data_IF_257237879080
#
_entry.id   IF_257237879080
#
_cell.length_a   1.000
_cell.length_b   1.000
_cell.length_c   1.000
_cell.angle_alpha   90.00
_cell.angle_beta   90.00
_cell.angle_gamma   90.00
#
_symmetry.space_group_name_H-M   'P 1'
#
loop_
_entity.id
_entity.type
_entity.pdbx_description
1 polymer ?
#
# COMPACT_ATOMS: atom_id res chain seq x y z
N UNK A 1 28.61 -21.72 -18.04
CA UNK A 1 26.92 -22.71 -17.55
C UNK A 1 26.61 -22.29 -16.47
N UNK A 2 27.36 -21.94 -15.08
CA UNK A 2 26.52 -21.75 -13.89
C UNK A 2 26.46 -19.88 -14.35
N UNK A 3 27.17 -19.44 -14.62
CA UNK A 3 27.03 -17.46 -14.76
C UNK A 3 26.07 -17.31 -15.13
N UNK A 4 25.56 -18.14 -16.17
CA UNK A 4 24.16 -17.52 -17.35
C UNK A 4 23.03 -18.13 -16.03
N UNK A 5 23.28 -19.02 -15.50
CA UNK A 5 22.29 -19.12 -14.52
C UNK A 5 21.95 -18.38 -13.24
N UNK A 6 23.11 -17.98 -12.92
CA UNK A 6 22.93 -16.77 -12.12
C UNK A 6 22.74 -16.03 -11.98
N UNK A 7 23.12 -15.56 -13.60
CA UNK A 7 22.28 -13.90 -14.06
C UNK A 7 20.85 -14.06 -14.07
N UNK A 8 20.17 -14.61 -14.69
CA UNK A 8 19.00 -15.38 -15.02
C UNK A 8 17.98 -15.25 -13.68
N UNK A 9 18.87 -16.02 -12.70
CA UNK A 9 17.50 -15.88 -11.16
C UNK A 9 17.92 -14.56 -10.34
N UNK A 10 18.98 -14.04 -10.63
CA UNK A 10 19.32 -12.48 -10.05
C UNK A 10 18.06 -11.44 -10.56
N UNK A 11 17.70 -11.82 -12.27
CA UNK A 11 16.78 -10.77 -12.81
C UNK A 11 15.57 -11.09 -12.09
N UNK A 12 15.45 -12.24 -12.50
CA UNK A 12 13.46 -12.88 -12.08
C UNK A 12 13.94 -12.54 -11.10
N UNK A 13 14.37 -12.56 -9.63
CA UNK A 13 14.43 -12.06 -8.17
C UNK A 13 13.67 -11.33 -7.78
N UNK A 14 14.80 -10.20 -8.58
CA UNK A 14 14.44 -8.80 -8.26
C UNK A 14 13.09 -8.38 -9.40
N UNK A 15 12.59 -9.08 -10.31
CA UNK A 15 11.72 -8.80 -10.98
C UNK A 15 10.28 -8.85 -10.09
N UNK A 16 10.66 -9.99 -9.70
CA UNK A 16 8.78 -10.24 -8.66
C UNK A 16 9.00 -9.83 -7.48
N UNK A 17 10.31 -9.59 -6.88
CA UNK A 17 10.16 -8.88 -5.73
C UNK A 17 9.68 -7.24 -5.82
N UNK A 18 10.06 -6.70 -7.23
CA UNK A 18 9.34 -5.68 -7.47
C UNK A 18 8.15 -5.63 -7.80
N UNK A 19 7.55 -6.40 -8.34
CA UNK A 19 6.03 -6.67 -8.52
C UNK A 19 5.62 -7.35 -6.85
N UNK A 20 5.94 -7.79 -6.14
CA UNK A 20 5.26 -8.06 -5.03
C UNK A 20 5.11 -7.02 -4.38
N UNK A 21 6.45 -5.97 -4.02
CA UNK A 21 6.70 -4.64 -3.50
C UNK A 21 5.89 -3.77 -4.10
N UNK A 22 5.17 -3.58 -5.36
CA UNK A 22 4.53 -2.86 -5.83
C UNK A 22 3.03 -2.95 -5.72
N UNK A 23 2.46 -4.48 -5.42
CA UNK A 23 1.28 -4.79 -5.70
C UNK A 23 1.00 -4.37 -4.15
N UNK A 24 2.08 -4.63 -3.05
CA UNK A 24 1.73 -4.12 -1.82
C UNK A 24 1.69 -2.67 -1.22
N UNK A 25 2.63 -1.49 -1.86
CA UNK A 25 2.35 -0.64 -1.78
C UNK A 25 0.81 -0.17 -2.78
N UNK A 26 0.33 -0.94 -3.80
CA UNK A 26 -0.46 -0.28 -5.06
C UNK A 26 -1.98 -0.58 -3.93
N UNK A 27 -2.04 -1.86 -3.05
CA UNK A 27 -3.02 -2.14 -2.25
C UNK A 27 -3.34 -1.31 -1.23
N UNK A 28 -1.98 -0.34 -0.86
CA UNK A 28 -2.22 0.70 0.57
C UNK A 28 -3.07 2.05 -0.41
N UNK A 29 -3.36 1.77 -1.60
CA UNK A 29 -3.93 2.97 -2.11
C UNK A 29 -3.22 4.54 -1.71
N UNK A 30 -4.44 5.54 -0.91
CA UNK A 30 -4.42 7.10 -0.83
C UNK A 30 -3.60 6.82 0.63
N UNK A 31 -3.42 5.57 1.37
CA UNK A 31 -2.72 5.43 2.81
C UNK A 31 -1.32 5.75 2.17
N UNK A 32 -0.90 5.23 1.21
CA UNK A 32 0.70 4.86 0.66
C UNK A 32 1.25 6.03 0.52
N UNK A 33 0.42 7.19 0.65
CA UNK A 33 0.72 9.13 0.60
C UNK A 33 0.88 9.28 1.73
N UNK A 34 0.22 8.52 2.91
CA UNK A 34 -0.30 9.43 4.37
C UNK A 34 1.01 9.04 5.24
N UNK A 35 1.59 10.18 5.50
CA UNK A 35 2.87 10.25 6.81
C UNK A 35 2.02 9.77 7.77
N UNK A 36 0.83 9.29 8.57
CA UNK A 36 -0.02 8.96 9.37
C UNK A 36 -0.08 7.49 9.36
N UNK A 37 -0.20 6.82 8.06
CA UNK A 37 -0.06 5.49 8.16
C UNK A 37 0.40 4.53 9.04
N UNK A 38 1.28 5.02 9.68
CA UNK A 38 1.94 4.12 11.04
C UNK A 38 1.16 4.15 11.87
N UNK A 39 0.73 5.30 12.12
CA UNK A 39 -0.74 5.63 13.32
C UNK A 39 -2.05 5.72 13.26
N UNK A 40 -2.40 5.28 12.01
CA UNK A 40 -3.78 5.45 11.65
C UNK A 40 -4.32 4.23 12.36
N UNK A 41 -5.04 4.45 13.19
CA UNK A 41 -6.01 3.28 14.18
C UNK A 41 -6.94 2.75 12.72
N UNK A 42 -7.71 3.88 12.26
CA UNK A 42 -8.96 4.03 11.43
C UNK A 42 -8.06 3.46 10.05
N UNK A 43 -8.27 2.68 9.69
CA UNK A 43 -8.11 1.94 8.07
C UNK A 43 -8.55 3.35 6.97
N UNK A 44 -7.55 3.50 6.20
CA UNK A 44 -7.69 4.11 4.76
C UNK A 44 -8.89 3.54 4.09
N UNK A 45 -10.48 3.72 4.82
CA UNK A 45 -11.46 3.72 4.08
C UNK A 45 -12.28 4.86 3.75
N UNK A 46 -13.06 4.44 2.70
CA UNK A 46 -13.29 5.39 2.31
C UNK A 46 -14.85 5.81 2.87
N UNK A 47 -14.49 7.08 3.30
CA UNK A 47 -16.12 7.68 4.67
C UNK A 47 -17.17 7.81 3.41
N UNK A 48 -18.36 6.68 3.93
CA UNK A 48 -19.01 6.93 3.42
C UNK A 48 -19.99 8.57 3.76
N UNK A 49 -20.66 9.43 2.71
CA UNK A 49 -21.46 10.36 2.94
C UNK A 49 -22.39 10.50 4.00
N UNK A 50 -22.87 9.35 4.70
CA UNK A 50 -23.30 9.18 5.96
C UNK A 50 -22.30 9.28 7.36
N UNK A 51 -21.07 8.75 7.09
CA UNK A 51 -20.43 8.98 7.82
C UNK A 51 -19.51 10.49 8.80
N UNK A 52 -19.90 11.24 7.60
CA UNK A 52 -19.06 12.46 7.20
C UNK A 52 -19.80 13.00 7.95
N UNK A 53 -21.39 12.98 8.07
CA UNK A 53 -22.42 13.54 8.93
C UNK A 53 -22.70 13.87 10.19
N UNK A 54 -22.21 12.52 10.98
CA UNK A 54 -22.07 12.49 12.22
C UNK A 54 -20.72 13.00 12.61
N UNK A 55 -20.09 12.85 11.83
CA UNK A 55 -18.81 13.63 12.74
C UNK A 55 -18.80 15.12 12.31
N UNK A 56 -19.55 15.25 11.97
CA UNK A 56 -19.64 17.08 11.51
C UNK A 56 -20.75 17.52 12.73
N UNK A 57 -21.69 16.43 12.90
CA UNK A 57 -22.48 16.67 14.50
C UNK A 57 -21.97 16.80 15.82
N UNK A 58 -20.88 16.33 15.99
CA UNK A 58 -20.26 16.30 16.95
C UNK A 58 -19.72 17.33 17.48
N UNK A 59 -19.13 17.97 16.29
CA UNK A 59 -18.68 19.56 16.22
C UNK A 59 -19.60 20.68 16.55
N UNK A 60 -20.90 20.42 17.43
CA UNK A 60 -21.77 21.44 17.34
C UNK A 60 -22.68 21.11 18.79
#
# INVERSE_FOLDING_TARGET
>A
MLASILLGIVIFAYATFMIVRFVKRSRQGKCAACELNKSCQSGCSVVTPEQRHNMLQDMK
#
